data_IF_595844554080
#
_entry.id   IF_595844554080
#
_cell.length_a   1.000
_cell.length_b   1.000
_cell.length_c   1.000
_cell.angle_alpha   90.00
_cell.angle_beta   90.00
_cell.angle_gamma   90.00
#
_symmetry.space_group_name_H-M   'P 1'
#
loop_
_entity.id
_entity.type
_entity.pdbx_description
1 polymer ?
#
# COMPACT_ATOMS: atom_id res chain seq x y z
N UNK A 1 -52.47 -15.85 2.06
CA UNK A 1 -51.43 -16.10 3.49
C UNK A 1 -50.92 -17.67 3.23
N UNK A 2 -49.89 -17.76 3.16
CA UNK A 2 -48.32 -17.25 3.86
C UNK A 2 -47.25 -17.31 2.89
N UNK A 3 -46.24 -16.87 3.02
CA UNK A 3 -44.79 -16.38 2.24
C UNK A 3 -44.10 -17.82 2.81
N UNK A 4 -43.07 -18.02 1.47
CA UNK A 4 -42.29 -18.90 1.21
C UNK A 4 -40.96 -17.94 2.10
N UNK A 5 -40.53 -18.19 2.68
CA UNK A 5 -38.71 -18.15 3.66
C UNK A 5 -37.99 -17.82 2.89
N UNK A 6 -37.56 -16.32 3.67
CA UNK A 6 -36.03 -16.01 3.95
C UNK A 6 -35.10 -17.23 3.22
N UNK A 7 -34.35 -16.24 2.04
CA UNK A 7 -33.29 -17.30 1.83
C UNK A 7 -32.47 -16.25 2.81
N UNK A 8 -31.74 -17.88 3.63
CA UNK A 8 -30.51 -17.44 5.03
C UNK A 8 -30.00 -16.63 4.24
N UNK A 9 -29.45 -15.28 4.39
CA UNK A 9 -28.61 -14.93 3.95
C UNK A 9 -27.51 -15.30 5.21
N UNK A 10 -26.82 -16.06 4.49
CA UNK A 10 -25.49 -17.09 5.27
C UNK A 10 -24.31 -16.53 4.95
N UNK A 11 -24.17 -15.40 6.10
CA UNK A 11 -22.96 -14.47 6.73
C UNK A 11 -22.19 -14.41 5.31
N UNK A 12 -22.05 -13.13 4.97
CA UNK A 12 -20.84 -12.26 4.34
C UNK A 12 -20.90 -11.54 5.41
N UNK A 13 -20.07 -12.41 6.30
CA UNK A 13 -19.06 -11.57 6.81
C UNK A 13 -17.86 -11.39 6.86
N UNK A 14 -17.57 -10.70 5.32
CA UNK A 14 -16.58 -10.21 4.49
C UNK A 14 -15.89 -9.50 5.59
N UNK A 15 -15.04 -10.19 6.71
CA UNK A 15 -14.43 -9.62 7.26
C UNK A 15 -12.99 -9.81 6.34
N UNK A 16 -12.47 -8.70 6.17
CA UNK A 16 -11.51 -8.90 4.75
C UNK A 16 -10.03 -9.78 5.33
N UNK A 17 -10.30 -10.97 5.07
CA UNK A 17 -9.50 -12.44 5.23
C UNK A 17 -7.65 -11.02 5.27
N UNK A 18 -7.35 -11.13 6.13
CA UNK A 18 -5.92 -10.74 6.99
C UNK A 18 -5.30 -11.40 5.88
N UNK A 19 -4.84 -10.79 4.35
CA UNK A 19 -4.20 -11.16 3.13
C UNK A 19 -2.54 -11.59 4.45
N UNK A 20 -2.08 -12.78 4.39
CA UNK A 20 -1.29 -13.53 5.03
C UNK A 20 -0.07 -13.05 4.05
N UNK A 21 0.92 -11.96 4.91
CA UNK A 21 1.99 -11.71 4.48
C UNK A 21 2.74 -12.46 2.88
N UNK A 22 2.85 -12.88 1.77
CA UNK A 22 3.08 -13.71 0.65
C UNK A 22 4.51 -13.90 1.06
N UNK A 23 5.59 -14.46 1.14
CA UNK A 23 6.65 -14.50 1.09
C UNK A 23 7.73 -13.96 -0.16
N UNK A 24 7.00 -13.04 -0.97
CA UNK A 24 7.62 -12.25 -1.91
C UNK A 24 7.53 -11.21 -1.36
N UNK A 25 6.06 -10.65 -0.78
CA UNK A 25 6.44 -9.50 0.23
C UNK A 25 7.02 -9.13 1.47
N UNK A 26 7.26 -10.07 2.77
CA UNK A 26 7.88 -10.26 3.34
C UNK A 26 9.62 -9.90 3.28
N UNK A 27 9.87 -10.95 1.68
CA UNK A 27 11.30 -10.65 1.23
C UNK A 27 11.66 -9.28 1.07
N UNK A 28 10.91 -8.26 0.63
CA UNK A 28 10.79 -7.09 -0.06
C UNK A 28 10.64 -5.85 1.62
N UNK A 29 9.80 -6.23 2.63
CA UNK A 29 9.69 -5.79 3.41
C UNK A 29 11.30 -5.53 4.19
N UNK A 30 11.85 -7.24 4.30
CA UNK A 30 13.49 -7.41 5.18
C UNK A 30 14.62 -6.84 3.99
N UNK A 31 14.35 -6.37 2.99
CA UNK A 31 15.49 -5.86 1.92
C UNK A 31 15.22 -4.37 2.35
N UNK A 32 13.90 -3.91 2.59
CA UNK A 32 13.89 -2.25 3.16
C UNK A 32 14.34 -2.29 4.23
N UNK A 33 14.50 -2.34 5.42
CA UNK A 33 14.56 -2.42 6.84
C UNK A 33 16.12 -3.05 6.82
N UNK A 34 16.82 -3.69 6.19
CA UNK A 34 18.51 -3.80 6.08
C UNK A 34 19.24 -2.99 5.52
N UNK A 35 18.42 -2.30 4.55
CA UNK A 35 18.82 -1.45 3.70
C UNK A 35 18.83 -0.07 4.64
N UNK A 36 17.68 0.16 5.13
CA UNK A 36 17.70 1.67 5.84
C UNK A 36 18.96 1.13 7.12
N UNK A 37 18.36 0.20 7.54
CA UNK A 37 19.14 -0.02 8.98
C UNK A 37 20.73 0.46 8.54
N UNK A 38 21.33 -0.69 7.28
CA UNK A 38 22.86 -0.01 6.76
C UNK A 38 22.73 1.45 6.93
N UNK A 39 21.96 2.11 6.03
CA UNK A 39 22.39 3.72 5.88
C UNK A 39 22.41 4.48 6.96
N UNK A 40 21.84 4.31 8.10
CA UNK A 40 21.63 4.46 9.93
C UNK A 40 22.99 4.37 10.27
N UNK A 41 23.30 3.01 10.07
CA UNK A 41 24.54 2.30 10.96
C UNK A 41 25.96 2.67 10.37
N UNK A 42 26.16 2.42 8.89
CA UNK A 42 27.18 2.16 8.13
C UNK A 42 27.54 3.80 7.62
N UNK A 43 26.50 4.39 6.96
CA UNK A 43 26.72 5.50 6.64
C UNK A 43 26.69 7.01 7.48
N UNK A 44 25.97 6.51 8.64
CA UNK A 44 25.67 7.64 9.75
C UNK A 44 24.98 8.76 9.10
N UNK A 45 23.83 8.29 8.62
CA UNK A 45 22.84 8.87 7.88
C UNK A 45 21.78 9.45 8.96
N UNK A 46 20.95 10.62 8.57
CA UNK A 46 20.55 10.92 9.93
C UNK A 46 19.05 10.26 9.42
N UNK A 47 18.21 9.69 10.41
CA UNK A 47 17.18 9.08 9.98
C UNK A 47 15.95 9.64 9.33
N UNK A 48 15.62 11.19 9.34
CA UNK A 48 14.79 11.51 8.34
C UNK A 48 15.46 11.95 7.06
N UNK A 49 17.05 12.09 6.62
CA UNK A 49 17.43 11.37 4.90
C UNK A 49 16.92 10.18 4.47
N UNK A 50 17.65 9.44 5.47
CA UNK A 50 16.79 7.72 5.62
C UNK A 50 15.51 7.86 4.98
N UNK A 51 15.10 8.61 6.08
CA UNK A 51 13.03 8.23 5.52
C UNK A 51 13.00 9.18 4.51
N UNK A 52 13.68 10.54 3.74
CA UNK A 52 13.29 11.00 2.72
C UNK A 52 13.22 9.99 1.61
N UNK A 53 14.85 9.56 1.40
CA UNK A 53 14.83 8.39 0.54
C UNK A 53 14.15 7.13 0.52
N UNK A 54 13.89 6.89 1.58
CA UNK A 54 12.59 5.45 1.48
C UNK A 54 11.30 5.90 0.65
N UNK A 55 10.62 7.21 0.98
CA UNK A 55 9.39 7.73 0.51
C UNK A 55 9.97 8.09 -0.86
N UNK A 56 11.30 8.63 -1.43
CA UNK A 56 11.34 9.24 -2.75
C UNK A 56 11.65 7.85 -3.81
N UNK A 57 11.71 7.13 -3.16
CA UNK A 57 12.23 5.52 -3.99
C UNK A 57 10.95 4.90 -4.20
N UNK A 58 10.58 5.15 -3.40
CA UNK A 58 8.94 4.17 -2.99
C UNK A 58 7.98 4.82 -3.91
N UNK A 59 7.75 5.92 -3.66
CA UNK A 59 6.80 6.62 -4.75
C UNK A 59 7.59 6.48 -6.22
N UNK A 60 9.07 6.55 -6.66
CA UNK A 60 9.43 6.44 -8.13
C UNK A 60 8.79 5.10 -8.45
N UNK A 61 9.42 4.18 -7.77
CA UNK A 61 8.84 2.75 -7.76
C UNK A 61 7.28 2.72 -7.87
N UNK A 62 6.84 2.95 -7.56
CA UNK A 62 4.71 2.71 -7.39
C UNK A 62 4.48 3.59 -8.93
N UNK A 63 5.16 4.55 -9.09
CA UNK A 63 4.96 5.37 -10.42
C UNK A 63 5.42 4.74 -11.81
N UNK A 64 6.42 4.63 -11.45
CA UNK A 64 6.74 3.42 -12.53
C UNK A 64 6.39 2.16 -12.67
N UNK A 65 6.16 1.52 -11.94
CA UNK A 65 4.66 0.03 -11.82
C UNK A 65 3.68 0.30 -12.63
N UNK A 66 3.01 1.54 -11.57
CA UNK A 66 1.57 2.33 -12.23
C UNK A 66 1.78 2.72 -14.10
N UNK A 67 2.83 3.40 -14.30
CA UNK A 67 3.11 3.54 -15.99
C UNK A 67 3.04 2.16 -16.95
N UNK A 68 4.06 1.21 -16.29
CA UNK A 68 4.88 0.13 -16.91
C UNK A 68 3.35 -1.14 -16.99
N UNK A 69 2.60 -0.73 -15.86
CA UNK A 69 1.17 -1.90 -15.86
C UNK A 69 0.04 -1.14 -16.83
N UNK A 70 -0.14 0.16 -16.78
CA UNK A 70 -1.26 0.46 -17.31
C UNK A 70 -2.05 1.04 -15.92
N UNK A 71 -2.11 0.90 -14.66
CA UNK A 71 -2.60 0.78 -13.75
C UNK A 71 -3.18 2.35 -14.26
N UNK A 72 -4.67 2.47 -13.98
CA UNK A 72 -5.82 3.26 -14.42
C UNK A 72 -5.26 4.63 -13.68
N UNK A 73 -5.19 5.81 -14.90
CA UNK A 73 -4.95 7.19 -14.63
C UNK A 73 -6.33 7.21 -13.91
N UNK A 74 -7.68 6.91 -13.56
CA UNK A 74 -8.34 6.90 -12.81
C UNK A 74 -7.98 7.04 -11.12
N UNK A 75 -7.29 5.95 -11.16
CA UNK A 75 -7.10 5.90 -9.20
C UNK A 75 -5.83 7.16 -8.79
N UNK A 76 -4.72 7.13 -10.04
CA UNK A 76 -4.00 8.55 -9.67
C UNK A 76 -4.69 9.63 -9.48
N UNK A 77 -5.59 9.70 -10.11
CA UNK A 77 -6.54 10.99 -10.66
C UNK A 77 -7.58 11.00 -9.06
N UNK A 78 -8.08 10.03 -8.64
CA UNK A 78 -8.35 9.89 -7.52
C UNK A 78 -8.00 10.32 -6.21
N UNK A 79 -6.44 9.70 -6.31
CA UNK A 79 -5.86 10.14 -4.98
C UNK A 79 -5.20 11.87 -4.65
N UNK A 80 -4.79 12.00 -6.13
CA UNK A 80 -4.74 13.58 -6.54
C UNK A 80 -5.83 14.98 -5.91
N UNK A 81 -7.07 14.19 -6.14
CA UNK A 81 -7.97 14.85 -5.84
C UNK A 81 -8.48 14.60 -4.18
N UNK A 82 -7.72 13.64 -3.39
CA UNK A 82 -7.97 13.44 -2.21
C UNK A 82 -6.87 14.67 -1.69
N UNK A 83 -5.31 14.85 -2.01
CA UNK A 83 -4.52 15.33 -1.67
C UNK A 83 -5.16 16.72 -1.90
N UNK A 84 -5.40 17.56 -3.00
CA UNK A 84 -5.43 18.32 -3.44
C UNK A 84 -7.45 19.27 -3.23
N UNK A 85 -7.80 18.07 -1.90
CA UNK A 85 -9.37 18.18 -1.29
C UNK A 85 -8.59 19.49 -0.57
N UNK A 86 -9.54 20.68 -0.15
CA UNK A 86 -9.41 21.61 1.03
C UNK A 86 -9.64 20.66 2.28
N UNK A 87 -8.21 20.91 2.87
CA UNK A 87 -8.49 20.23 4.59
C UNK A 87 -9.48 21.46 4.94
N UNK A 88 -10.79 20.78 5.06
CA UNK A 88 -11.87 21.82 5.84
C UNK A 88 -11.34 21.81 7.60
#
# INVERSE_FOLDING_TARGET
MPKPRSAVSCVESGTPSHRRLGGAEAVVIIVIIAMAAALVTFAGMTLPLVLQLLIGAGLIAVLLVGLITGASTRSLRAALRALLAPAA
#
